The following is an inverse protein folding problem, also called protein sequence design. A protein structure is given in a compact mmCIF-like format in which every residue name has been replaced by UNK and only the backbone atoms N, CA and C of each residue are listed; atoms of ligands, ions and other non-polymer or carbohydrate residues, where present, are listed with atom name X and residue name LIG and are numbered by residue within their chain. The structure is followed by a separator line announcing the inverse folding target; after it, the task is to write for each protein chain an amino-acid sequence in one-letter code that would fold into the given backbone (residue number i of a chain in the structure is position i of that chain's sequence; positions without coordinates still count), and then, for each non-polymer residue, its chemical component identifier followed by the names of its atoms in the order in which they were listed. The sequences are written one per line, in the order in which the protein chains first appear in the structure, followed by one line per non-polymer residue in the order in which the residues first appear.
data_IF_235825088185
#
_entry.id   IF_235825088185
#
_cell.length_a   1.000
_cell.length_b   1.000
_cell.length_c   1.000
_cell.angle_alpha   90.00
_cell.angle_beta   90.00
_cell.angle_gamma   90.00
#
_symmetry.space_group_name_H-M   'P 1'
#
loop_
_entity.id
_entity.type
_entity.pdbx_description
1 polymer ?
#
# COMPACT_ATOMS: atom_id res chain seq x y z
N UNK A 1 -38.76 -2.11 -20.97
CA UNK A 1 -38.69 -1.70 -19.33
C UNK A 1 -37.06 -2.08 -18.69
N UNK A 2 -36.40 -1.36 -18.65
CA UNK A 2 -34.98 -1.55 -17.99
C UNK A 2 -34.84 -3.24 -18.11
N UNK A 3 -33.68 -3.46 -18.43
CA UNK A 3 -32.48 -4.55 -18.82
C UNK A 3 -31.34 -3.64 -17.55
N UNK A 4 -31.49 -4.43 -16.58
CA UNK A 4 -30.07 -4.53 -15.28
C UNK A 4 -29.52 -4.55 -16.20
N UNK A 5 -28.31 -3.50 -16.06
CA UNK A 5 -27.20 -3.91 -16.51
C UNK A 5 -26.80 -4.75 -15.58
N UNK A 6 -25.83 -5.93 -15.78
CA UNK A 6 -24.75 -6.49 -14.95
C UNK A 6 -23.63 -5.52 -15.65
N UNK A 7 -23.19 -4.99 -14.84
CA UNK A 7 -21.98 -4.03 -15.21
C UNK A 7 -20.94 -5.44 -14.83
N UNK A 8 -20.18 -5.50 -16.51
CA UNK A 8 -18.96 -6.31 -16.05
C UNK A 8 -18.32 -6.20 -14.92
N UNK A 9 -18.54 -6.90 -13.75
CA UNK A 9 -17.35 -6.71 -12.61
C UNK A 9 -15.74 -5.96 -13.33
N UNK A 10 -15.97 -4.47 -12.75
CA UNK A 10 -14.25 -4.18 -13.07
C UNK A 10 -13.63 -5.69 -12.67
N UNK A 11 -12.40 -5.90 -13.99
CA UNK A 11 -11.22 -6.55 -13.92
C UNK A 11 -10.29 -5.83 -12.83
N UNK A 12 -10.52 -5.81 -11.70
CA UNK A 12 -9.84 -4.81 -10.70
C UNK A 12 -8.26 -4.95 -10.70
N UNK A 13 -7.68 -3.63 -10.73
CA UNK A 13 -6.53 -3.58 -11.13
C UNK A 13 -5.41 -5.10 -9.54
N UNK A 14 -5.39 -5.59 -9.95
CA UNK A 14 -4.75 -6.53 -8.86
C UNK A 14 -3.35 -5.95 -7.85
N UNK A 15 -3.00 -6.46 -6.73
CA UNK A 15 -1.71 -5.96 -6.50
C UNK A 15 -0.47 -6.57 -8.07
N UNK A 16 -0.31 -7.93 -8.20
CA UNK A 16 0.05 -8.44 -9.48
C UNK A 16 0.91 -7.50 -10.70
N UNK A 17 -0.37 -6.68 -10.94
CA UNK A 17 -0.28 -6.03 -12.14
C UNK A 17 0.67 -4.57 -11.78
N UNK A 18 1.34 -4.41 -9.71
CA UNK A 18 2.29 -3.69 -9.83
C UNK A 18 3.51 -4.06 -10.03
N UNK A 19 3.61 -5.32 -9.80
CA UNK A 19 4.86 -5.99 -10.31
C UNK A 19 5.76 -6.24 -11.97
N UNK A 20 4.98 -5.85 -12.42
CA UNK A 20 5.18 -5.88 -14.03
C UNK A 20 5.48 -4.70 -14.23
N UNK A 21 7.50 -5.01 -14.75
CA UNK A 21 8.18 -3.86 -15.46
C UNK A 21 9.22 -3.31 -13.82
N UNK A 22 9.17 -3.93 -12.69
CA UNK A 22 10.12 -3.79 -11.86
C UNK A 22 11.06 -4.38 -12.17
N UNK A 23 12.27 -3.39 -11.64
CA UNK A 23 13.74 -4.12 -11.23
C UNK A 23 13.41 -5.32 -10.09
N UNK A 24 13.99 -6.48 -10.13
CA UNK A 24 14.37 -7.37 -9.49
C UNK A 24 14.03 -7.07 -7.71
N UNK A 25 15.16 -6.43 -7.78
CA UNK A 25 15.10 -5.93 -6.01
C UNK A 25 13.79 -4.42 -5.41
N UNK A 26 13.30 -3.91 -6.57
CA UNK A 26 12.46 -3.06 -6.24
C UNK A 26 11.30 -4.49 -6.36
N UNK A 27 11.02 -5.23 -6.77
CA UNK A 27 9.91 -6.48 -6.81
C UNK A 27 10.13 -6.87 -5.62
N UNK A 28 11.37 -7.22 -5.28
CA UNK A 28 11.89 -7.98 -3.81
C UNK A 28 11.34 -6.91 -2.79
N UNK A 29 11.68 -5.41 -2.53
CA UNK A 29 11.08 -4.85 -1.31
C UNK A 29 9.53 -4.60 -1.38
N UNK A 30 9.09 -4.59 -2.78
CA UNK A 30 7.39 -4.36 -2.80
C UNK A 30 6.85 -5.65 -1.94
N UNK A 31 7.39 -6.78 -2.67
CA UNK A 31 6.51 -8.04 -1.53
C UNK A 31 6.87 -8.31 -0.31
N UNK A 32 8.33 -8.31 0.14
CA UNK A 32 8.86 -8.25 1.42
C UNK A 32 7.91 -6.76 2.63
N UNK A 33 7.39 -5.63 2.22
CA UNK A 33 6.17 -4.40 2.38
C UNK A 33 5.03 -5.23 2.37
N UNK A 34 4.63 -5.93 1.53
CA UNK A 34 3.30 -5.87 1.43
C UNK A 34 3.28 -6.93 2.37
N UNK A 35 4.23 -8.15 2.85
CA UNK A 35 3.67 -9.53 3.74
C UNK A 35 4.19 -8.55 5.12
N UNK A 36 4.99 -7.88 5.68
CA UNK A 36 5.10 -6.86 6.80
C UNK A 36 3.58 -6.26 6.97
N UNK A 37 3.19 -5.17 6.16
CA UNK A 37 1.93 -4.89 5.97
C UNK A 37 0.74 -5.61 6.43
N UNK A 38 0.24 -6.97 6.03
CA UNK A 38 -0.31 -7.71 6.13
C UNK A 38 -0.59 -8.57 7.95
N UNK A 39 0.78 -8.86 8.11
CA UNK A 39 1.49 -8.92 9.41
C UNK A 39 0.95 -8.18 10.81
N UNK A 40 0.45 -6.75 10.34
CA UNK A 40 0.17 -5.85 11.17
C UNK A 40 -1.18 -6.46 12.22
N UNK A 41 -1.89 -7.11 11.11
CA UNK A 41 -3.50 -7.35 12.18
C UNK A 41 -4.48 -7.70 10.93
N UNK A 42 -5.19 -8.15 11.45
CA UNK A 42 -6.30 -8.88 10.18
C UNK A 42 -7.44 -7.67 10.08
N UNK A 43 -7.63 -6.66 10.53
CA UNK A 43 -8.01 -5.68 9.90
C UNK A 43 -7.42 -4.90 9.41
N UNK A 44 -6.53 -5.22 8.69
CA UNK A 44 -5.74 -4.52 7.50
C UNK A 44 -6.30 -4.75 5.96
N UNK A 45 -6.72 -3.90 5.30
CA UNK A 45 -7.05 -3.83 4.08
C UNK A 45 -6.10 -3.42 3.23
N UNK A 46 -6.03 -4.11 2.14
CA UNK A 46 -5.33 -4.12 0.80
C UNK A 46 -6.20 -3.65 -0.28
N UNK A 47 -5.66 -2.06 -0.64
CA UNK A 47 -6.67 -1.79 -2.14
C UNK A 47 -5.58 -1.28 -2.98
N UNK A 48 -5.47 -2.27 -4.56
CA UNK A 48 -4.74 -1.48 -5.32
C UNK A 48 -5.53 -0.63 -5.91
N UNK A 49 -4.49 -0.06 -7.03
CA UNK A 49 -5.20 1.49 -7.77
C UNK A 49 -4.47 1.16 -8.71
N UNK A 50 -4.31 2.40 -9.36
CA UNK A 50 -4.02 2.21 -11.08
C UNK A 50 -2.53 2.86 -11.43
N UNK A 51 -1.90 2.92 -10.23
CA UNK A 51 -0.47 3.98 -9.84
C UNK A 51 0.36 3.66 -8.28
N UNK A 52 -0.48 2.92 -7.34
CA UNK A 52 -0.20 2.47 -6.62
C UNK A 52 -1.30 1.79 -5.54
N UNK A 53 -1.06 0.96 -4.39
CA UNK A 53 -1.44 0.24 -3.35
C UNK A 53 -1.16 1.04 -2.21
N UNK A 54 -2.72 1.18 -1.79
CA UNK A 54 -3.21 2.14 -0.63
C UNK A 54 -3.89 0.53 0.59
N UNK A 55 -3.09 0.75 1.80
CA UNK A 55 -3.46 0.35 2.83
C UNK A 55 -4.22 1.23 3.87
N UNK A 56 -5.57 0.51 4.31
CA UNK A 56 -6.00 0.75 5.29
C UNK A 56 -6.27 -0.03 6.24
N UNK A 57 -6.98 0.91 7.78
CA UNK A 57 -7.97 0.02 8.16
C UNK A 57 -9.36 0.03 8.74
N UNK A 58 -9.56 -0.81 8.77
CA UNK A 58 -10.96 -1.12 9.56
C UNK A 58 -11.93 -0.73 8.42
N UNK A 59 -13.07 -0.95 8.08
CA UNK A 59 -14.60 -0.44 8.17
C UNK A 59 -14.71 1.40 7.47
N UNK A 60 -13.67 1.87 8.01
CA UNK A 60 -13.65 3.12 7.97
C UNK A 60 -12.72 4.13 6.44
N UNK A 61 -12.46 2.63 6.45
CA UNK A 61 -11.35 2.29 5.10
C UNK A 61 -9.77 4.03 5.65
N UNK A 62 -9.53 3.61 6.13
CA UNK A 62 -8.50 4.71 6.52
C UNK A 62 -7.05 4.63 6.43
N UNK A 63 -6.76 4.95 5.43
CA UNK A 63 -5.60 4.61 4.55
C UNK A 63 -4.62 5.36 5.94
N UNK A 64 -3.65 4.49 5.98
CA UNK A 64 -2.16 4.65 6.66
C UNK A 64 -1.12 5.14 5.85
N UNK A 65 -1.27 3.87 5.09
CA UNK A 65 0.15 3.67 4.05
C UNK A 65 -0.38 3.80 2.86
N UNK A 66 0.00 4.19 1.71
CA UNK A 66 0.19 4.31 0.01
C UNK A 66 1.59 3.82 -0.45
N UNK A 67 1.71 3.32 -1.23
CA UNK A 67 2.88 2.72 -1.75
C UNK A 67 2.83 2.63 -3.53
N UNK A 68 3.77 3.46 -3.73
CA UNK A 68 3.47 3.69 -5.17
C UNK A 68 4.88 3.11 -5.69
N UNK A 69 4.69 2.12 -6.75
CA UNK A 69 6.00 1.68 -7.06
C UNK A 69 6.60 1.97 -8.23
N UNK A 70 7.91 2.01 -8.32
CA UNK A 70 8.63 2.81 -9.58
C UNK A 70 9.75 1.60 -9.90
N UNK A 71 10.71 1.65 -11.75
CA UNK A 71 11.14 0.89 -11.57
C UNK A 71 12.33 0.47 -10.89
N UNK A 72 13.09 1.50 -10.45
CA UNK A 72 14.24 1.08 -9.56
C UNK A 72 13.86 1.35 -7.95
N UNK A 73 12.64 1.28 -7.50
CA UNK A 73 12.10 2.37 -6.09
C UNK A 73 10.56 2.14 -5.39
N UNK A 74 10.65 2.26 -4.16
CA UNK A 74 9.16 2.46 -3.77
C UNK A 74 9.18 4.10 -3.10
N UNK A 75 7.92 4.58 -3.56
CA UNK A 75 7.53 5.86 -3.06
C UNK A 75 6.65 5.51 -1.97
N UNK A 76 7.14 5.60 -0.79
CA UNK A 76 5.76 5.21 0.48
C UNK A 76 5.52 6.46 1.34
N UNK A 77 4.50 6.62 1.24
CA UNK A 77 3.65 7.75 2.43
C UNK A 77 2.67 6.82 3.45
N UNK A 78 2.90 7.85 4.42
CA UNK A 78 2.58 7.34 5.51
C UNK A 78 1.68 8.17 6.27
N UNK A 79 0.53 8.09 6.89
CA UNK A 79 -0.21 9.05 7.23
C UNK A 79 -0.48 8.42 9.18
N UNK A 80 -0.21 9.23 9.78
CA UNK A 80 -0.29 8.93 11.56
C UNK A 80 -1.96 9.12 12.22
N UNK A 81 -2.31 10.05 11.10
CA UNK A 81 -3.49 10.48 11.81
C UNK A 81 -3.90 11.99 10.28
N UNK A 82 -5.47 12.43 10.90
CA UNK A 82 -5.65 13.65 9.56
C UNK A 82 -5.21 15.33 9.39
N UNK A 83 -4.54 15.05 11.00
CA UNK A 83 -3.74 16.53 11.17
C UNK A 83 -2.16 16.28 11.52
N UNK A 84 -1.75 14.99 11.31
CA UNK A 84 -0.53 14.49 11.25
C UNK A 84 -0.02 15.30 9.79
N UNK A 85 1.27 15.48 9.48
CA UNK A 85 1.96 15.62 8.15
C UNK A 85 2.00 14.53 7.74
N UNK A 86 1.85 14.24 6.54
CA UNK A 86 2.31 12.95 5.47
C UNK A 86 3.95 12.76 5.17
N UNK A 87 4.02 11.87 6.04
CA UNK A 87 5.97 11.23 5.74
C UNK A 87 5.84 10.61 4.33
N UNK A 88 6.54 10.63 3.75
CA UNK A 88 6.92 10.75 2.29
C UNK A 88 8.44 10.15 2.22
N UNK A 89 8.90 8.86 1.97
CA UNK A 89 10.07 8.20 1.73
C UNK A 89 9.86 7.60 0.15
N UNK A 90 11.33 7.48 -0.28
CA UNK A 90 11.74 7.01 -1.21
C UNK A 90 12.36 5.66 -0.85
N UNK A 91 12.84 4.75 -1.10
CA UNK A 91 12.70 2.94 -0.20
C UNK A 91 13.67 2.32 -1.76
N UNK A 92 14.56 2.29 -1.72
CA UNK A 92 15.53 1.92 -2.94
C UNK A 92 16.63 0.52 -2.04
N UNK A 93 17.00 0.36 -0.43
CA UNK A 93 17.34 -0.79 -0.37
C UNK A 93 16.64 -1.30 0.88
N UNK A 94 16.75 -2.50 0.99
CA UNK A 94 16.49 -3.22 2.51
C UNK A 94 16.59 -2.48 3.77
N UNK A 95 17.42 -1.62 3.98
CA UNK A 95 18.10 -1.45 5.16
C UNK A 95 17.12 -0.26 5.25
N UNK A 96 16.74 0.58 4.46
CA UNK A 96 15.66 1.71 4.29
C UNK A 96 14.25 1.52 4.28
N UNK A 97 13.92 0.16 4.09
CA UNK A 97 12.59 -0.56 4.47
C UNK A 97 12.24 -0.55 5.87
N UNK A 98 13.31 -1.32 6.29
CA UNK A 98 13.42 -1.80 7.98
C UNK A 98 13.19 -0.42 8.89
N UNK A 99 14.09 0.56 8.44
CA UNK A 99 13.37 1.77 9.19
C UNK A 99 12.10 2.72 8.89
N UNK A 100 11.43 2.06 7.33
CA UNK A 100 10.52 2.67 7.62
C UNK A 100 9.16 1.67 7.98
N UNK A 101 9.23 0.81 8.08
CA UNK A 101 8.58 -0.65 8.83
C UNK A 101 8.15 0.18 10.26
N UNK A 102 8.77 0.41 10.86
CA UNK A 102 8.84 1.54 12.02
C UNK A 102 8.32 2.68 12.56
N UNK A 103 7.60 3.25 10.99
CA UNK A 103 6.84 4.34 11.10
C UNK A 103 5.23 4.29 10.23
N UNK A 104 5.47 2.90 9.76
CA UNK A 104 4.48 2.19 9.33
C UNK A 104 3.91 1.66 10.19
N UNK A 105 4.30 0.25 11.30
CA UNK A 105 4.12 -0.08 12.33
C UNK A 105 3.53 1.06 13.73
N UNK A 106 4.30 2.16 13.51
CA UNK A 106 3.50 3.83 14.70
C UNK A 106 2.16 4.38 14.13
N UNK A 107 1.90 4.19 12.42
CA UNK A 107 1.16 5.06 12.13
C UNK A 107 0.13 3.87 12.12
N UNK A 108 -0.01 2.81 11.95
CA UNK A 108 -1.23 1.55 12.18
C UNK A 108 -2.08 1.64 13.79
N UNK A 109 -0.71 1.86 14.84
CA UNK A 109 -1.58 1.38 16.05
C UNK A 109 -2.21 2.96 16.04
N UNK A 110 -1.67 4.02 15.46
CA UNK A 110 -2.39 5.49 16.05
C UNK A 110 -3.53 5.79 15.18
N UNK A 111 -3.41 5.09 14.02
CA UNK A 111 -4.78 5.52 13.36
C UNK A 111 -6.02 4.61 13.69
N UNK A 112 -7.01 5.52 13.89
CA UNK A 112 -7.97 4.72 15.06
C UNK A 112 -9.37 5.18 13.18
#
# INVERSE_FOLDING_TARGET
MSKFGFYPEKSGISFESHLEGLEEQTRALLLNLRTFIKSLGDNVIEEPRPHRIAYAKSLNFRIFVDVQPKDDSLIISIRKGRTDPLITCIVKSPSELEVIKVQISEAYSKIK
#
